data_IF_611152753704
#
_entry.id   IF_611152753704
#
_cell.length_a   1.000
_cell.length_b   1.000
_cell.length_c   1.000
_cell.angle_alpha   90.00
_cell.angle_beta   90.00
_cell.angle_gamma   90.00
#
_symmetry.space_group_name_H-M   'P 1'
#
loop_
_entity.id
_entity.type
_entity.pdbx_description
1 polymer ?
#
# COMPACT_ATOMS: atom_id res chain seq x y z
N UNK A 1 1.35 11.83 15.43
CA UNK A 1 1.94 12.22 14.39
C UNK A 1 1.84 10.74 13.43
N UNK A 2 2.60 11.38 12.42
CA UNK A 2 2.01 9.77 11.59
C UNK A 2 3.66 9.28 11.66
N UNK A 3 3.14 7.92 12.01
CA UNK A 3 3.93 7.01 12.49
C UNK A 3 5.14 6.71 11.23
N UNK A 4 4.99 6.15 10.23
CA UNK A 4 5.83 5.87 9.25
C UNK A 4 6.24 6.99 8.29
N UNK A 5 5.95 7.99 8.19
CA UNK A 5 6.64 9.29 7.30
C UNK A 5 7.59 9.57 7.25
N UNK A 6 7.93 9.72 8.50
CA UNK A 6 9.70 10.16 8.15
C UNK A 6 10.44 8.36 7.62
N UNK A 7 9.87 7.11 7.71
CA UNK A 7 10.93 6.01 7.32
C UNK A 7 10.37 6.11 5.75
N UNK A 8 9.29 6.45 5.04
CA UNK A 8 9.02 6.60 3.96
C UNK A 8 9.97 7.47 3.08
N UNK A 9 9.94 8.63 3.74
CA UNK A 9 10.77 10.21 3.51
C UNK A 9 12.11 9.31 2.94
N UNK A 10 12.79 8.94 4.47
CA UNK A 10 14.16 8.50 4.22
C UNK A 10 14.62 7.38 3.17
N UNK A 11 13.73 6.05 2.86
CA UNK A 11 13.84 5.42 2.04
C UNK A 11 14.19 5.70 0.69
N UNK A 12 13.24 6.87 0.29
CA UNK A 12 12.81 7.60 -0.71
C UNK A 12 14.13 8.88 -1.26
N UNK A 13 14.92 8.65 0.01
CA UNK A 13 16.20 9.87 0.44
C UNK A 13 15.96 11.47 -0.20
N UNK A 14 14.54 11.73 0.35
CA UNK A 14 14.61 13.14 0.26
C UNK A 14 14.17 13.57 1.72
N UNK A 15 14.64 15.40 1.81
CA UNK A 15 14.98 15.71 2.92
C UNK A 15 13.35 16.40 2.94
N UNK A 16 13.09 17.07 4.14
CA UNK A 16 11.71 17.55 4.40
C UNK A 16 11.74 18.68 3.46
N UNK A 17 12.58 18.98 3.39
CA UNK A 17 12.01 20.15 2.27
C UNK A 17 11.59 19.96 1.11
N UNK A 18 12.66 18.93 0.66
CA UNK A 18 12.10 18.25 -1.01
C UNK A 18 10.48 17.72 -0.87
N UNK A 19 9.88 16.77 0.15
CA UNK A 19 8.95 16.43 0.13
C UNK A 19 7.79 17.53 0.49
N UNK A 20 8.17 18.59 0.81
CA UNK A 20 7.41 19.51 1.29
C UNK A 20 7.05 20.22 0.06
N UNK A 21 8.09 20.65 -0.99
CA UNK A 21 8.00 21.18 -1.77
C UNK A 21 7.12 19.80 -3.15
N UNK A 22 7.53 18.79 -2.65
CA UNK A 22 6.57 18.15 -4.36
C UNK A 22 4.97 17.59 -3.26
N UNK A 23 4.67 18.17 -1.79
CA UNK A 23 3.26 17.75 -1.22
C UNK A 23 2.25 19.45 -1.63
N UNK A 24 3.12 19.99 -1.51
CA UNK A 24 2.56 21.59 -1.50
C UNK A 24 2.58 22.01 0.02
N UNK A 25 3.36 21.65 0.97
CA UNK A 25 2.99 22.19 2.25
C UNK A 25 4.31 22.81 2.52
N UNK A 26 4.53 23.46 3.68
CA UNK A 26 6.01 23.91 4.25
C UNK A 26 6.53 22.90 4.70
N UNK A 27 8.03 23.43 4.77
CA UNK A 27 8.78 22.37 5.58
C UNK A 27 8.68 22.28 6.91
N UNK A 28 8.12 23.17 8.01
CA UNK A 28 7.76 23.27 8.98
C UNK A 28 6.85 22.18 9.30
N UNK A 29 5.54 22.44 8.32
CA UNK A 29 4.39 21.41 8.50
C UNK A 29 4.85 19.78 8.11
N UNK A 30 5.82 19.34 7.25
CA UNK A 30 6.22 18.16 7.12
C UNK A 30 6.86 17.88 8.77
N UNK A 31 7.74 18.56 9.21
CA UNK A 31 8.16 18.26 10.40
C UNK A 31 7.04 18.04 11.67
N UNK A 32 6.27 18.47 11.51
CA UNK A 32 5.36 18.82 12.67
C UNK A 32 4.76 17.61 12.75
N UNK A 33 4.10 17.00 11.39
CA UNK A 33 3.76 15.90 10.98
C UNK A 33 4.57 14.38 11.45
N UNK A 34 6.14 14.99 11.51
CA UNK A 34 7.18 13.46 12.02
C UNK A 34 7.13 13.08 13.27
N UNK A 35 7.26 14.54 13.46
CA UNK A 35 7.76 14.87 14.84
C UNK A 35 7.05 15.35 16.25
N UNK A 36 5.57 15.86 15.92
CA UNK A 36 4.59 16.40 16.75
C UNK A 36 2.85 15.66 16.43
N UNK A 37 2.14 16.18 17.43
CA UNK A 37 1.06 15.12 17.35
C UNK A 37 0.16 16.21 16.42
N UNK A 38 0.29 17.09 15.50
CA UNK A 38 -0.02 17.49 14.16
C UNK A 38 -0.46 16.31 12.96
N UNK A 39 -1.23 16.54 12.96
CA UNK A 39 -2.29 15.93 11.97
C UNK A 39 -2.53 16.72 10.34
N UNK A 40 -1.93 15.97 9.37
CA UNK A 40 -2.37 16.87 7.83
C UNK A 40 -3.79 16.85 7.69
N UNK A 41 -4.61 17.80 7.15
CA UNK A 41 -5.88 17.16 6.82
C UNK A 41 -6.36 16.16 5.52
N UNK A 42 -7.26 15.79 5.45
CA UNK A 42 -7.76 14.50 4.50
C UNK A 42 -6.70 14.57 3.45
N UNK A 43 -7.11 16.27 2.78
CA UNK A 43 -6.42 15.99 1.30
C UNK A 43 -4.78 15.98 1.23
N UNK A 44 -4.41 16.27 2.13
CA UNK A 44 -2.49 16.38 2.71
C UNK A 44 -1.98 14.92 2.55
N UNK A 45 -3.35 14.17 3.56
CA UNK A 45 -2.91 12.85 4.10
C UNK A 45 -3.05 11.99 2.86
N UNK A 46 -3.98 12.38 1.58
CA UNK A 46 -4.04 11.65 0.98
C UNK A 46 -2.96 12.05 -0.90
N UNK A 47 -2.71 12.90 -0.50
CA UNK A 47 -1.33 13.40 -1.51
C UNK A 47 -0.09 12.71 -1.02
N UNK A 48 0.12 12.19 0.29
CA UNK A 48 1.34 11.92 1.03
C UNK A 48 0.89 10.34 0.79
N UNK A 49 0.20 9.76 0.88
CA UNK A 49 -0.39 8.13 0.45
C UNK A 49 -0.38 7.96 -1.13
N UNK A 50 -0.63 9.08 -2.10
CA UNK A 50 -0.47 8.77 -3.14
C UNK A 50 0.66 8.79 -3.60
N UNK A 51 2.01 9.89 -3.65
CA UNK A 51 3.18 9.80 -3.63
C UNK A 51 4.02 8.69 -3.27
N UNK A 52 3.92 8.22 -1.94
CA UNK A 52 4.56 6.97 -1.55
C UNK A 52 3.73 5.98 -1.88
N UNK A 53 2.63 5.68 -3.31
CA UNK A 53 1.91 4.59 -3.26
C UNK A 53 1.93 3.79 -1.80
N UNK A 54 1.11 4.20 -1.16
CA UNK A 54 1.04 3.60 0.51
C UNK A 54 -0.62 3.96 0.66
N UNK A 55 -1.00 3.36 1.39
CA UNK A 55 -2.21 3.68 2.15
C UNK A 55 -2.15 4.70 3.41
N UNK A 56 -3.36 5.55 3.82
CA UNK A 56 -3.68 6.36 4.92
C UNK A 56 -3.09 5.59 6.13
N UNK A 57 -4.10 4.32 6.24
CA UNK A 57 -2.96 3.04 7.12
C UNK A 57 -1.95 3.25 7.74
N UNK A 58 -1.22 3.24 6.79
CA UNK A 58 0.31 2.81 7.20
C UNK A 58 0.83 4.14 7.40
N UNK A 59 0.61 5.33 6.65
CA UNK A 59 0.98 6.64 7.14
C UNK A 59 0.89 7.12 9.01
N UNK A 60 -0.42 6.45 9.21
CA UNK A 60 -0.82 6.73 10.80
C UNK A 60 -0.41 4.85 11.83
N UNK A 61 0.08 4.29 11.16
CA UNK A 61 0.49 3.19 11.79
C UNK A 61 -0.61 2.37 12.19
N UNK A 62 -1.56 1.93 11.38
CA UNK A 62 -2.60 1.37 11.53
C UNK A 62 -2.72 0.25 11.10
N UNK A 63 -1.85 -0.10 9.96
CA UNK A 63 -1.15 -1.57 9.39
C UNK A 63 0.44 -1.26 9.35
N UNK A 64 0.56 -2.63 8.97
CA UNK A 64 2.32 -2.55 8.80
C UNK A 64 2.37 -2.88 7.67
N UNK A 65 1.01 -2.80 6.97
CA UNK A 65 1.65 -3.09 5.56
C UNK A 65 2.34 -1.87 4.59
N UNK A 66 3.02 -1.94 4.26
CA UNK A 66 3.65 -0.75 3.42
C UNK A 66 3.11 -0.14 2.08
N UNK A 67 2.54 -1.19 1.40
CA UNK A 67 2.03 -1.22 0.01
C UNK A 67 0.41 -1.14 0.21
N UNK A 68 0.19 -0.20 -0.88
CA UNK A 68 -1.48 0.10 -1.13
C UNK A 68 -2.33 -1.28 -1.68
N UNK A 69 -3.25 -1.50 -1.17
CA UNK A 69 -4.45 -2.44 -0.50
C UNK A 69 -4.74 -2.57 -2.09
N UNK A 70 -5.03 -3.20 -3.04
CA UNK A 70 -6.27 -2.80 -4.26
C UNK A 70 -7.26 -3.60 -3.88
N UNK A 71 -8.53 -2.64 -4.43
CA UNK A 71 -9.35 -3.57 -3.78
C UNK A 71 -10.24 -4.97 -4.52
N UNK A 72 -10.46 -5.98 -4.14
CA UNK A 72 -9.98 -7.08 -5.18
C UNK A 72 -11.72 -7.19 -4.76
N UNK A 73 -12.54 -7.54 -6.45
CA UNK A 73 -13.96 -7.52 -6.63
C UNK A 73 -14.55 -8.82 -5.74
N UNK A 74 -14.34 -9.19 -4.42
CA UNK A 74 -15.21 -10.30 -3.93
C UNK A 74 -16.38 -10.93 -4.65
N UNK A 75 -17.71 -9.95 -4.52
CA UNK A 75 -18.71 -9.47 -4.92
C UNK A 75 -18.60 -10.35 -6.27
N UNK A 76 -18.06 -10.63 -7.43
CA UNK A 76 -17.67 -11.11 -8.59
C UNK A 76 -17.34 -13.10 -8.71
N UNK A 77 -17.20 -12.83 -7.40
CA UNK A 77 -16.86 -14.83 -7.43
C UNK A 77 -17.88 -15.08 -6.35
N UNK A 78 -18.11 -16.27 -6.81
CA UNK A 78 -19.02 -17.58 -5.88
C UNK A 78 -18.47 -17.70 -4.51
N UNK A 79 -18.83 -18.68 -3.70
CA UNK A 79 -17.90 -19.31 -2.25
C UNK A 79 -17.47 -20.04 -3.18
N UNK A 80 -17.26 -21.13 -4.08
CA UNK A 80 -16.11 -21.70 -4.35
C UNK A 80 -14.92 -21.25 -5.34
N UNK A 81 -15.17 -20.48 -5.38
CA UNK A 81 -14.17 -19.55 -6.29
C UNK A 81 -13.55 -18.56 -5.71
N UNK A 82 -14.00 -18.23 -4.39
CA UNK A 82 -13.16 -17.56 -2.93
C UNK A 82 -12.45 -18.74 -2.29
N UNK A 83 -12.73 -19.54 -2.52
CA UNK A 83 -11.94 -20.61 -1.53
C UNK A 83 -10.96 -21.08 -2.39
N UNK A 84 -10.84 -21.38 -4.02
CA UNK A 84 -10.10 -21.67 -4.76
C UNK A 84 -8.79 -21.17 -4.48
N UNK A 85 -9.59 -18.98 -4.61
CA UNK A 85 -8.18 -18.30 -4.68
C UNK A 85 -7.45 -17.91 -3.32
N UNK A 86 -8.23 -18.10 -1.78
CA UNK A 86 -7.39 -18.08 -1.00
C UNK A 86 -6.54 -19.10 -0.96
N UNK A 87 -6.95 -20.63 -1.34
CA UNK A 87 -6.10 -21.50 -1.25
C UNK A 87 -4.67 -21.39 -1.89
N UNK A 88 -5.00 -20.68 -3.04
CA UNK A 88 -3.73 -20.46 -4.48
C UNK A 88 -3.62 -19.25 -3.84
N UNK A 89 -3.37 -18.67 -3.22
CA UNK A 89 -2.46 -17.24 -2.34
C UNK A 89 -1.71 -17.96 -1.49
N UNK A 90 -2.00 -18.96 -0.73
CA UNK A 90 -1.44 -19.52 0.54
C UNK A 90 -0.34 -20.51 -0.06
N UNK A 91 -0.20 -21.03 -1.21
CA UNK A 91 1.10 -22.20 -2.38
C UNK A 91 2.22 -21.36 -2.37
N UNK A 92 3.20 -21.66 -2.64
CA UNK A 92 4.48 -21.33 -3.09
C UNK A 92 4.60 -20.73 -3.99
N UNK A 93 5.42 -20.16 -4.89
CA UNK A 93 5.31 -19.78 -6.24
C UNK A 93 5.43 -21.53 -7.26
N UNK A 94 6.68 -21.93 -6.70
CA UNK A 94 6.76 -23.65 -7.61
C UNK A 94 5.26 -23.94 -7.20
N UNK A 95 4.16 -24.44 -6.40
CA UNK A 95 3.41 -24.21 -6.63
C UNK A 95 2.40 -23.81 -7.02
N UNK A 96 2.19 -22.77 -7.17
CA UNK A 96 1.18 -21.82 -7.83
C UNK A 96 1.65 -21.69 -9.75
N UNK A 97 2.69 -22.09 -10.02
CA UNK A 97 3.41 -22.45 -11.43
C UNK A 97 2.83 -23.78 -12.17
N UNK A 98 2.48 -24.96 -11.05
CA UNK A 98 1.77 -26.33 -10.86
C UNK A 98 0.56 -25.62 -11.32
N UNK A 99 -0.16 -24.74 -10.91
CA UNK A 99 -1.32 -25.13 -10.96
C UNK A 99 -1.88 -24.47 -12.26
N UNK A 100 -0.66 -22.98 -12.23
CA UNK A 100 -1.37 -22.19 -13.64
C UNK A 100 -1.13 -23.28 -14.70
N UNK A 101 -0.10 -24.16 -14.76
CA UNK A 101 -0.14 -25.08 -16.02
C UNK A 101 -1.31 -26.05 -16.12
N UNK A 102 -2.10 -26.40 -15.41
CA UNK A 102 -3.11 -27.15 -15.23
C UNK A 102 -4.23 -26.29 -15.54
N UNK A 103 -4.24 -25.43 -15.14
CA UNK A 103 -5.17 -24.25 -16.22
C UNK A 103 -5.08 -24.17 -17.41
N UNK A 104 -3.81 -24.25 -17.78
CA UNK A 104 -3.91 -23.43 -19.26
C UNK A 104 -3.68 -25.04 -20.39
N UNK A 105 -3.48 -25.95 -19.30
CA UNK A 105 -3.81 -27.37 -20.29
C UNK A 105 -5.04 -27.85 -20.65
N UNK A 106 -6.33 -27.32 -19.15
CA UNK A 106 -7.34 -27.24 -19.76
C UNK A 106 -8.38 -26.60 -20.83
N UNK A 107 -7.45 -25.19 -20.86
CA UNK A 107 -8.38 -24.15 -21.58
C UNK A 107 -7.39 -23.92 -22.67
N UNK A 108 -6.54 -24.28 -23.22
CA UNK A 108 -5.60 -24.28 -24.49
C UNK A 108 -4.88 -25.11 -25.09
N UNK A 109 -5.97 -26.12 -25.23
CA UNK A 109 -6.16 -27.40 -25.93
C UNK A 109 -6.39 -26.72 -27.46
#
# INVERSE_FOLDING_TARGET
MLENLKRLREAANLSQKALADVIGVSQQSINKYENHNIEPDIETMTRLADYFNTSVDFLIGHTDIPHRIEPVCPWDLNEREARALEGYRRLTEKQRRSVELIIEAFLGE
#
